data_IF_534517448207
#
_entry.id   IF_534517448207
#
_cell.length_a   1.000
_cell.length_b   1.000
_cell.length_c   1.000
_cell.angle_alpha   90.00
_cell.angle_beta   90.00
_cell.angle_gamma   90.00
#
_symmetry.space_group_name_H-M   'P 1'
#
loop_
_entity.id
_entity.type
_entity.pdbx_description
1 polymer ?
#
# COMPACT_ATOMS: atom_id res chain seq x y z
N UNK A 1 16.80 -2.67 7.25
CA UNK A 1 16.08 -3.91 6.66
C UNK A 1 15.90 -3.63 5.31
N UNK A 2 16.23 -5.48 4.87
CA UNK A 2 16.56 -5.42 3.43
C UNK A 2 14.96 -5.80 2.83
N UNK A 3 14.77 -4.64 1.50
CA UNK A 3 13.76 -5.11 0.97
C UNK A 3 13.52 -5.25 -0.22
N UNK A 4 12.84 -5.85 -0.90
CA UNK A 4 12.99 -6.79 -2.26
C UNK A 4 11.58 -5.92 -2.98
N UNK A 5 12.14 -5.36 -3.94
CA UNK A 5 10.83 -4.54 -5.01
C UNK A 5 10.35 -5.53 -6.04
N UNK A 6 9.42 -6.17 -6.21
CA UNK A 6 8.26 -6.55 -7.16
C UNK A 6 7.67 -5.64 -8.30
N UNK A 7 8.06 -5.95 -9.00
CA UNK A 7 7.51 -5.48 -10.67
C UNK A 7 6.87 -6.69 -11.15
N UNK A 8 5.15 -6.64 -11.07
CA UNK A 8 4.17 -7.56 -11.96
C UNK A 8 3.99 -6.91 -13.26
N UNK A 9 4.45 -7.52 -13.92
CA UNK A 9 3.68 -6.64 -15.82
C UNK A 9 2.50 -8.15 -15.74
N UNK A 10 1.22 -7.66 -15.98
CA UNK A 10 -0.12 -8.33 -16.57
C UNK A 10 0.09 -8.45 -17.76
N UNK A 11 0.15 -9.74 -18.19
CA UNK A 11 0.06 -9.93 -19.95
C UNK A 11 -1.37 -10.22 -20.37
N UNK A 12 -2.44 -10.37 -19.46
CA UNK A 12 -3.71 -9.90 -19.77
C UNK A 12 -4.75 -9.31 -18.32
N UNK A 13 -5.50 -9.12 -18.50
CA UNK A 13 -6.77 -8.24 -17.57
C UNK A 13 -6.66 -9.87 -16.21
N UNK A 14 -6.38 -8.76 -15.05
CA UNK A 14 -6.02 -9.34 -13.72
C UNK A 14 -7.96 -9.70 -12.88
N UNK A 15 -8.31 -11.02 -12.60
CA UNK A 15 -9.70 -10.45 -11.68
C UNK A 15 -8.99 -10.74 -10.50
N UNK A 16 -8.62 -10.48 -9.67
CA UNK A 16 -8.34 -10.86 -8.09
C UNK A 16 -9.48 -10.59 -7.30
N UNK A 17 -9.94 -11.80 -6.89
CA UNK A 17 -11.53 -11.52 -6.03
C UNK A 17 -11.59 -10.83 -4.51
N UNK A 18 -12.34 -10.39 -4.59
CA UNK A 18 -12.38 -10.32 -2.75
C UNK A 18 -13.26 -11.18 -2.17
N UNK A 19 -12.68 -11.61 -0.56
CA UNK A 19 -13.46 -12.03 -0.12
C UNK A 19 -14.51 -12.25 0.43
N UNK A 20 -15.27 -12.95 -0.18
CA UNK A 20 -17.32 -12.74 0.14
C UNK A 20 -17.65 -13.55 1.13
N UNK A 21 -18.51 -12.98 2.16
CA UNK A 21 -19.63 -13.57 1.77
C UNK A 21 -21.04 -13.23 1.30
N UNK A 22 -20.99 -14.16 0.33
CA UNK A 22 -21.82 -13.33 -0.71
C UNK A 22 -21.83 -14.75 -2.30
N UNK A 23 -23.15 -14.51 -3.05
CA UNK A 23 -23.01 -14.86 -4.33
C UNK A 23 -22.38 -14.19 -5.36
N UNK A 24 -22.29 -12.74 -5.52
CA UNK A 24 -21.56 -12.60 -6.49
C UNK A 24 -20.31 -12.16 -6.53
N UNK A 25 -18.82 -12.34 -6.65
CA UNK A 25 -17.60 -12.10 -6.59
C UNK A 25 -17.06 -10.51 -7.33
N UNK A 26 -16.69 -9.52 -6.08
CA UNK A 26 -16.04 -8.24 -6.89
C UNK A 26 -14.55 -8.42 -6.83
N UNK A 27 -13.93 -7.92 -8.05
CA UNK A 27 -12.53 -7.81 -8.25
C UNK A 27 -12.09 -6.54 -7.25
N UNK A 28 -10.89 -6.45 -6.59
CA UNK A 28 -9.99 -6.06 -6.57
C UNK A 28 -8.95 -5.23 -7.03
N UNK A 29 -8.85 -4.09 -7.41
CA UNK A 29 -7.81 -3.05 -7.83
C UNK A 29 -6.70 -2.97 -7.79
N UNK A 30 -6.36 -4.36 -6.40
CA UNK A 30 -4.01 -4.36 -6.31
C UNK A 30 -4.41 -5.88 -6.17
N UNK A 31 -3.44 -6.20 -5.92
CA UNK A 31 -2.83 -7.94 -5.55
C UNK A 31 -2.46 -7.80 -4.04
N UNK A 32 -3.56 -8.68 -3.39
CA UNK A 32 -2.79 -8.49 -2.49
C UNK A 32 -1.65 -9.26 -1.82
N UNK A 33 -1.03 -8.51 -0.29
CA UNK A 33 0.14 -9.48 -0.14
C UNK A 33 0.05 -10.64 0.03
N UNK A 34 -0.98 -11.14 1.06
CA UNK A 34 -1.26 -12.14 1.13
C UNK A 34 -1.82 -13.61 -0.27
N UNK A 35 -2.27 -12.83 -1.24
CA UNK A 35 -2.01 -13.70 -2.26
C UNK A 35 -0.74 -13.73 -3.22
N UNK A 36 0.14 -12.77 -3.44
CA UNK A 36 1.45 -12.86 -3.16
C UNK A 36 2.34 -14.26 -2.93
N UNK A 37 1.71 -13.66 -1.16
CA UNK A 37 2.50 -14.98 -0.56
C UNK A 37 2.47 -16.46 -0.30
N UNK A 38 1.02 -16.50 -1.35
CA UNK A 38 0.52 -17.77 -1.10
C UNK A 38 0.85 -18.48 -2.58
N UNK A 39 0.85 -17.90 -3.70
CA UNK A 39 1.38 -17.99 -4.89
C UNK A 39 2.74 -18.38 -4.97
N UNK A 40 3.47 -17.57 -3.99
CA UNK A 40 5.64 -17.84 -3.81
C UNK A 40 5.76 -19.08 -2.91
N UNK A 41 4.75 -19.18 -1.86
CA UNK A 41 4.72 -20.37 -1.04
C UNK A 41 4.61 -21.75 -1.65
N UNK A 42 3.07 -21.86 -2.84
CA UNK A 42 3.05 -22.61 -3.20
C UNK A 42 4.14 -23.02 -4.54
N UNK A 43 4.52 -21.92 -4.79
CA UNK A 43 5.17 -22.51 -6.07
C UNK A 43 6.41 -23.21 -5.72
N UNK A 44 7.04 -22.87 -4.49
CA UNK A 44 8.33 -23.32 -3.68
C UNK A 44 8.17 -24.67 -3.04
N UNK A 45 7.33 -25.02 -2.94
CA UNK A 45 6.69 -26.26 -2.39
C UNK A 45 6.15 -26.82 -3.66
N UNK A 46 5.55 -26.58 -4.96
CA UNK A 46 5.85 -27.55 -5.68
C UNK A 46 7.00 -27.87 -6.08
N UNK A 47 8.01 -27.42 -5.93
CA UNK A 47 9.31 -27.59 -6.78
C UNK A 47 10.11 -27.90 -5.71
N UNK A 48 9.76 -28.38 -4.46
CA UNK A 48 10.25 -28.84 -3.28
C UNK A 48 10.08 -30.16 -2.95
N UNK A 49 9.60 -30.73 -4.41
CA UNK A 49 8.41 -32.42 -4.20
C UNK A 49 7.64 -32.48 -2.88
N UNK A 50 7.63 -33.59 -2.42
CA UNK A 50 7.03 -34.08 -1.93
C UNK A 50 7.30 -34.22 0.09
N UNK A 51 8.69 -33.57 0.44
CA UNK A 51 9.04 -33.10 1.60
C UNK A 51 7.94 -32.12 2.20
N UNK A 52 7.28 -32.26 3.44
CA UNK A 52 6.88 -31.21 4.17
C UNK A 52 7.76 -30.26 4.73
N UNK A 53 8.10 -29.13 4.86
CA UNK A 53 8.84 -28.18 5.14
C UNK A 53 8.17 -28.36 6.99
N UNK A 54 9.65 -28.27 7.42
CA UNK A 54 10.05 -28.69 8.49
C UNK A 54 10.96 -27.51 9.70
N UNK A 55 10.20 -27.30 10.34
CA UNK A 55 10.63 -26.02 11.46
C UNK A 55 12.26 -25.84 11.73
N UNK A 56 12.60 -24.69 10.97
CA UNK A 56 13.86 -24.12 10.93
C UNK A 56 14.50 -24.16 9.99
N UNK A 57 13.79 -24.69 8.79
CA UNK A 57 13.95 -24.39 7.20
C UNK A 57 13.64 -23.15 6.67
N UNK A 58 14.19 -22.68 5.25
CA UNK A 58 13.91 -21.81 4.62
C UNK A 58 12.48 -21.74 4.46
N UNK A 59 12.02 -22.11 4.29
CA UNK A 59 10.63 -22.07 3.72
C UNK A 59 9.56 -21.33 5.27
N UNK A 60 9.71 -22.09 6.46
CA UNK A 60 9.49 -21.45 7.57
C UNK A 60 9.91 -19.85 8.46
N UNK A 61 11.44 -20.13 7.59
CA UNK A 61 12.22 -18.56 8.16
C UNK A 61 11.37 -17.25 6.93
N UNK A 62 10.85 -18.09 6.26
CA UNK A 62 9.84 -16.86 5.14
C UNK A 62 9.17 -16.67 5.09
N UNK A 63 7.88 -17.85 5.74
CA UNK A 63 6.66 -17.57 5.72
C UNK A 63 5.95 -17.77 7.35
N UNK A 64 6.75 -18.58 7.81
CA UNK A 64 5.52 -18.87 9.23
C UNK A 64 6.72 -18.90 10.85
N UNK A 65 7.47 -18.20 10.80
CA UNK A 65 8.38 -17.94 11.83
C UNK A 65 8.02 -16.82 12.35
N UNK A 66 8.19 -16.16 13.44
CA UNK A 66 8.00 -14.31 14.12
C UNK A 66 8.61 -13.33 13.40
N UNK A 67 9.89 -13.64 12.59
CA UNK A 67 10.93 -13.32 12.21
C UNK A 67 10.60 -13.07 10.27
N UNK A 68 9.13 -14.10 9.91
CA UNK A 68 8.92 -14.03 8.57
C UNK A 68 8.79 -12.88 7.93
N UNK A 69 9.17 -12.88 6.82
CA UNK A 69 8.88 -11.80 5.44
C UNK A 69 7.10 -11.03 5.15
N UNK A 70 7.34 -9.68 5.60
CA UNK A 70 6.22 -9.44 5.38
C UNK A 70 6.13 -8.53 3.48
N UNK A 71 5.17 -9.28 3.00
CA UNK A 71 4.04 -9.48 1.69
C UNK A 71 3.38 -8.14 2.22
N UNK A 72 3.87 -7.04 1.16
CA UNK A 72 2.98 -5.97 1.04
C UNK A 72 2.24 -6.08 -0.08
N UNK A 73 0.72 -5.66 -0.03
CA UNK A 73 0.00 -5.07 -1.19
C UNK A 73 0.99 -4.50 -2.49
N UNK A 74 0.34 -5.26 -3.68
CA UNK A 74 0.61 -4.51 -4.65
C UNK A 74 0.00 -3.60 -5.95
N UNK A 75 0.49 -2.10 -5.68
CA UNK A 75 -0.45 -1.15 -6.08
C UNK A 75 -0.38 -0.77 -7.69
N UNK A 76 -1.10 -0.48 -8.72
CA UNK A 76 -0.88 -0.45 -9.62
C UNK A 76 0.03 0.81 -9.94
N UNK A 77 0.80 1.24 -10.89
CA UNK A 77 2.21 1.67 -11.34
C UNK A 77 1.73 2.42 -12.32
N UNK A 78 0.29 2.64 -12.87
CA UNK A 78 -0.27 3.20 -13.94
C UNK A 78 -0.58 4.45 -13.15
N UNK A 79 -0.43 5.80 -13.76
CA UNK A 79 -0.84 7.12 -13.75
C UNK A 79 -1.45 7.61 -15.07
N UNK A 80 -2.83 8.13 -14.83
CA UNK A 80 -3.26 8.77 -15.94
C UNK A 80 -2.50 10.46 -15.93
N UNK A 81 -1.93 10.48 -17.24
CA UNK A 81 -1.38 12.05 -17.24
C UNK A 81 -2.53 12.41 -18.59
N UNK A 82 -3.50 12.39 -18.94
CA UNK A 82 -3.96 13.06 -19.98
C UNK A 82 -5.63 12.77 -19.49
N UNK A 83 -6.67 13.24 -20.28
CA UNK A 83 -7.80 12.81 -20.45
C UNK A 83 -8.07 11.22 -20.90
N UNK A 84 -8.01 10.60 -21.42
CA UNK A 84 -8.07 8.96 -22.00
C UNK A 84 -6.21 8.55 -21.44
N UNK A 85 -4.65 8.72 -21.54
CA UNK A 85 -3.87 8.44 -21.86
C UNK A 85 -3.42 7.83 -20.13
N UNK A 86 -2.60 6.92 -20.55
CA UNK A 86 -2.12 6.14 -19.15
C UNK A 86 -0.95 5.70 -18.87
N UNK A 87 0.09 6.01 -18.27
CA UNK A 87 1.26 5.72 -18.69
C UNK A 87 2.04 5.02 -17.31
N UNK A 88 2.96 4.25 -17.44
CA UNK A 88 3.75 3.66 -16.14
C UNK A 88 4.28 5.00 -15.81
N UNK A 89 4.14 4.97 -14.28
CA UNK A 89 4.32 5.84 -13.30
C UNK A 89 6.32 5.42 -13.07
N UNK A 90 7.19 6.80 -13.31
CA UNK A 90 8.26 5.98 -12.81
C UNK A 90 8.67 6.62 -11.59
N UNK A 91 7.62 7.12 -10.57
CA UNK A 91 7.79 7.79 -9.46
C UNK A 91 7.38 6.34 -8.71
N UNK A 92 7.76 5.96 -7.25
CA UNK A 92 7.15 5.19 -6.20
C UNK A 92 5.73 5.36 -5.84
N UNK A 93 4.83 4.19 -5.94
CA UNK A 93 3.57 4.33 -5.69
C UNK A 93 3.06 4.39 -4.11
N UNK A 94 2.88 5.11 -3.28
CA UNK A 94 2.83 5.75 -2.13
C UNK A 94 1.37 5.49 -2.08
N UNK A 95 0.67 4.95 -0.95
CA UNK A 95 -0.85 5.22 -0.19
C UNK A 95 -1.02 6.04 0.48
N UNK A 96 -2.01 7.06 0.25
CA UNK A 96 -2.66 8.23 1.47
C UNK A 96 -3.01 7.23 2.85
N UNK A 97 -2.52 7.47 3.79
CA UNK A 97 -3.27 6.65 5.25
C UNK A 97 -4.52 7.07 5.07
N UNK A 98 -5.56 6.02 6.15
CA UNK A 98 -6.71 6.38 6.26
C UNK A 98 -6.76 7.23 6.89
N UNK A 99 -5.77 7.92 7.55
CA UNK A 99 -5.74 8.93 8.70
C UNK A 99 -5.55 10.32 8.18
N UNK A 100 -5.46 10.34 6.36
CA UNK A 100 -5.02 11.37 5.31
C UNK A 100 -6.48 12.23 5.64
N UNK A 101 -6.29 13.34 5.95
CA UNK A 101 -6.93 14.42 5.64
C UNK A 101 -6.87 15.40 4.73
N UNK A 102 -7.93 15.59 4.00
CA UNK A 102 -7.79 17.21 3.08
C UNK A 102 -8.52 18.41 3.28
N UNK A 103 -7.99 19.63 3.35
CA UNK A 103 -9.39 20.55 3.62
C UNK A 103 -10.16 20.45 2.43
N UNK A 104 -11.68 21.30 3.13
CA UNK A 104 -13.01 21.00 2.45
C UNK A 104 -12.92 22.03 0.99
N UNK A 105 -12.30 23.37 1.30
CA UNK A 105 -12.15 24.23 0.49
C UNK A 105 -11.27 24.22 -0.57
N UNK A 106 -9.57 23.92 0.01
CA UNK A 106 -8.78 23.87 -0.53
C UNK A 106 -7.93 22.50 -0.27
N UNK A 107 -8.68 21.58 -1.26
CA UNK A 107 -8.54 20.55 -1.38
C UNK A 107 -6.89 20.11 -1.67
N UNK A 108 -6.14 19.44 -1.88
CA UNK A 108 -4.91 18.07 -2.10
C UNK A 108 -3.09 18.84 -1.68
N UNK A 109 -2.28 18.20 -2.43
CA UNK A 109 -1.65 18.31 -1.98
C UNK A 109 -0.60 19.84 -1.90
N UNK A 110 -0.31 20.43 -0.82
CA UNK A 110 0.48 21.67 -0.73
C UNK A 110 1.80 21.43 -2.41
N UNK A 111 1.30 22.56 -3.01
CA UNK A 111 2.43 22.89 -4.11
C UNK A 111 3.08 23.91 -3.87
N UNK A 112 4.90 23.46 -4.38
CA UNK A 112 5.85 24.76 -3.73
C UNK A 112 5.55 25.92 -4.91
N UNK A 113 4.33 26.18 -5.62
CA UNK A 113 3.68 27.33 -6.14
C UNK A 113 2.99 28.42 -5.27
N UNK A 114 3.50 29.32 -4.80
CA UNK A 114 2.99 30.25 -3.41
C UNK A 114 1.92 30.68 -4.94
N UNK A 115 0.75 30.78 -5.26
CA UNK A 115 0.05 30.97 -6.13
C UNK A 115 -0.85 30.24 -5.58
N UNK A 116 -1.06 28.75 -5.54
CA UNK A 116 -1.94 27.90 -5.51
C UNK A 116 -2.58 27.27 -3.61
N UNK A 117 -3.58 28.33 -3.97
CA UNK A 117 -4.47 28.25 -2.00
C UNK A 117 -4.62 26.55 -1.79
N UNK A 118 -3.49 26.07 -2.18
CA UNK A 118 -4.08 24.24 -1.26
C UNK A 118 -3.24 24.16 -0.14
N UNK A 119 -4.51 23.87 0.94
CA UNK A 119 -4.05 23.76 2.02
C UNK A 119 -3.35 22.89 2.78
N UNK A 120 -2.75 21.27 1.57
CA UNK A 120 -2.67 19.88 2.14
C UNK A 120 -3.21 18.95 2.65
N UNK A 121 -2.52 18.08 2.21
CA UNK A 121 -3.22 16.27 2.60
C UNK A 121 -2.19 16.59 4.21
N UNK A 122 -2.69 16.25 4.98
CA UNK A 122 -1.96 15.89 6.79
C UNK A 122 -2.83 14.73 7.27
N UNK A 123 -1.63 13.72 7.83
CA UNK A 123 -2.39 12.76 8.47
C UNK A 123 -2.73 13.10 9.96
N UNK A 124 -3.83 13.30 10.02
CA UNK A 124 -4.16 13.53 11.47
C UNK A 124 -4.05 12.75 12.89
N UNK A 125 -3.59 11.68 12.73
CA UNK A 125 -2.94 11.25 13.64
C UNK A 125 -1.88 11.61 14.57
N UNK A 126 -1.16 11.63 13.21
CA UNK A 126 0.14 12.12 13.43
C UNK A 126 0.15 13.59 13.75
N UNK A 127 -0.41 14.38 13.47
CA UNK A 127 -0.79 15.81 13.51
C UNK A 127 -1.28 15.80 14.77
N UNK A 128 -2.20 14.69 15.38
CA UNK A 128 -2.47 14.87 17.03
C UNK A 128 -1.54 14.69 18.16
N UNK A 129 -0.88 13.20 17.44
CA UNK A 129 0.30 13.19 18.15
C UNK A 129 0.97 14.30 18.93
N UNK A 130 1.66 15.06 17.62
CA UNK A 130 2.41 16.23 17.61
C UNK A 130 2.10 17.53 18.50
N UNK A 131 0.85 17.93 18.24
CA UNK A 131 0.29 18.42 19.55
C UNK A 131 0.06 18.36 20.27
N UNK A 132 -0.11 16.91 20.71
CA UNK A 132 0.16 16.52 22.75
C UNK A 132 1.55 16.32 22.93
N UNK A 133 2.37 16.16 21.95
CA UNK A 133 3.80 16.12 22.61
C UNK A 133 4.09 17.55 22.92
N UNK A 134 3.96 18.30 22.22
CA UNK A 134 4.08 20.05 22.67
C UNK A 134 3.22 20.83 23.81
N UNK A 135 2.22 19.92 24.41
CA UNK A 135 1.20 20.61 25.52
C UNK A 135 0.43 21.04 24.87
N UNK A 136 -0.06 21.17 23.52
CA UNK A 136 -0.96 21.58 22.86
C UNK A 136 -2.14 21.41 22.66
N UNK A 137 -3.20 21.98 22.49
CA UNK A 137 -4.52 21.22 22.30
C UNK A 137 -4.73 20.90 20.75
N UNK A 138 -5.25 19.80 20.34
CA UNK A 138 -5.40 19.64 18.96
C UNK A 138 -6.07 20.65 17.90
N UNK A 139 -5.35 21.31 17.18
CA UNK A 139 -6.07 21.88 16.36
C UNK A 139 -5.59 21.71 14.74
N UNK A 140 -6.48 20.99 14.36
CA UNK A 140 -6.14 20.32 12.81
C UNK A 140 -5.88 21.05 11.86
N UNK A 141 -4.00 21.08 11.76
CA UNK A 141 -3.79 21.79 10.71
C UNK A 141 -3.41 23.86 10.88
N UNK A 142 -3.26 23.52 11.94
CA UNK A 142 -2.83 25.09 12.32
C UNK A 142 -0.98 25.43 12.14
N UNK A 143 -1.41 25.85 10.57
CA UNK A 143 0.03 26.87 10.44
C UNK A 143 0.81 27.63 11.45
N UNK A 144 -0.03 28.19 12.51
CA UNK A 144 0.96 28.98 13.12
C UNK A 144 1.43 28.80 14.42
N UNK A 145 0.75 27.45 14.55
CA UNK A 145 1.22 27.02 15.87
C UNK A 145 0.44 26.73 17.46
#
# INVERSE_FOLDING_TARGET
MKRLHLKITAKSPLAIGERKPGSVSEAMDYIPGSVIRGAIAQKILQHGGSQQPEPGDDFHKLFVDDRAAIFRNTYPAIAKTGEDTYQESTNPIHLLPATALSYKTESGFCSDNIDSKKAGVFDALIDSFCAREQGLFYEPNDLNG
#
